data_IF_057037248795
#
_entry.id   IF_057037248795
#
_cell.length_a   1.000
_cell.length_b   1.000
_cell.length_c   1.000
_cell.angle_alpha   90.00
_cell.angle_beta   90.00
_cell.angle_gamma   90.00
#
_symmetry.space_group_name_H-M   'P 1'
#
loop_
_entity.id
_entity.type
_entity.pdbx_description
1 polymer ?
#
# COMPACT_ATOMS: atom_id res chain seq x y z
N UNK A 1 0.69 12.00 -4.07
CA UNK A 1 1.85 11.08 -4.49
C UNK A 1 1.10 9.64 -5.43
N UNK A 2 2.14 9.13 -6.06
CA UNK A 2 1.44 7.90 -6.38
C UNK A 2 2.29 6.47 -5.90
N UNK A 3 1.57 5.63 -5.78
CA UNK A 3 1.82 4.32 -5.18
C UNK A 3 1.18 3.43 -5.99
N UNK A 4 2.50 2.24 -6.04
CA UNK A 4 1.75 1.11 -6.58
C UNK A 4 1.05 0.07 -5.89
N UNK A 5 0.25 -0.36 -6.27
CA UNK A 5 -0.56 -1.50 -5.54
C UNK A 5 0.39 -2.61 -5.20
N UNK A 6 1.17 -3.08 -5.86
CA UNK A 6 1.80 -4.05 -5.66
C UNK A 6 3.03 -3.73 -4.28
N UNK A 7 3.49 -2.59 -3.78
CA UNK A 7 4.03 -1.79 -3.08
C UNK A 7 3.01 -1.70 -1.39
N UNK A 8 1.99 -1.95 -1.92
CA UNK A 8 1.01 -1.99 -0.36
C UNK A 8 0.75 -3.54 -0.01
N UNK A 9 0.69 -3.98 -1.11
CA UNK A 9 0.15 -5.56 -0.95
C UNK A 9 1.45 -6.34 -0.11
N UNK A 10 2.81 -5.99 -0.16
CA UNK A 10 4.03 -6.69 -0.09
C UNK A 10 4.58 -6.12 1.42
N UNK A 11 3.42 -4.86 1.67
CA UNK A 11 3.92 -4.13 2.77
C UNK A 11 2.77 -4.72 3.64
N UNK A 12 1.71 -5.25 3.33
CA UNK A 12 0.92 -6.12 3.76
C UNK A 12 0.71 -7.35 4.37
N UNK A 13 1.56 -8.45 3.42
CA UNK A 13 2.19 -9.59 3.71
C UNK A 13 3.24 -9.57 4.34
N UNK A 14 4.10 -8.92 4.55
CA UNK A 14 5.45 -8.78 5.30
C UNK A 14 5.21 -8.40 6.67
N UNK A 15 4.25 -7.65 6.91
CA UNK A 15 3.51 -7.81 8.24
C UNK A 15 2.23 -8.60 8.91
N UNK A 16 2.24 -10.05 7.87
CA UNK A 16 1.59 -11.23 8.23
C UNK A 16 0.32 -10.97 8.04
N UNK A 17 -0.73 -9.33 7.27
CA UNK A 17 -1.48 -9.47 6.80
C UNK A 17 -2.33 -9.93 5.25
N UNK A 18 -2.04 -11.08 5.05
CA UNK A 18 -2.22 -11.59 3.98
C UNK A 18 -3.54 -11.35 3.43
N UNK A 19 -4.62 -11.52 4.10
CA UNK A 19 -6.22 -11.29 3.55
C UNK A 19 -6.31 -10.66 3.34
N UNK A 20 -5.50 -8.90 4.23
CA UNK A 20 -5.44 -7.69 3.76
C UNK A 20 -4.88 -7.64 2.44
N UNK A 21 -4.07 -8.13 2.27
CA UNK A 21 -3.20 -7.81 0.92
C UNK A 21 -4.13 -8.64 -0.23
N UNK A 22 -4.68 -9.56 0.23
CA UNK A 22 -5.51 -10.07 -1.20
C UNK A 22 -6.61 -9.44 -1.22
N UNK A 23 -7.15 -8.67 -0.68
CA UNK A 23 -8.21 -7.10 -0.95
C UNK A 23 -7.81 -6.50 -1.52
N UNK A 24 -6.39 -5.52 -1.35
CA UNK A 24 -5.82 -4.97 -2.00
C UNK A 24 -5.79 -5.00 -3.48
N UNK A 25 -5.27 -6.94 -3.93
CA UNK A 25 -4.74 -7.12 -5.14
C UNK A 25 -6.15 -6.80 -6.04
N UNK A 26 -7.26 -7.14 -5.63
CA UNK A 26 -8.33 -7.34 -6.42
C UNK A 26 -9.42 -6.08 -6.40
N UNK A 27 -9.06 -5.14 -4.94
CA UNK A 27 -9.96 -4.21 -5.37
C UNK A 27 -9.54 -2.44 -5.28
N UNK A 28 -7.97 -2.68 -5.26
CA UNK A 28 -7.54 -1.46 -5.53
C UNK A 28 -7.18 -1.22 -7.12
N UNK A 29 -6.62 -0.20 -7.13
CA UNK A 29 -5.97 0.07 -8.61
C UNK A 29 -4.89 0.37 -8.89
N UNK A 30 -4.25 -0.07 -10.12
CA UNK A 30 -2.82 -0.59 -10.38
C UNK A 30 -1.41 0.50 -9.32
N UNK A 31 -2.23 2.01 -9.39
CA UNK A 31 -1.83 3.31 -8.80
C UNK A 31 -2.51 3.91 -7.68
N UNK A 32 -2.45 3.73 -6.54
CA UNK A 32 -3.34 4.72 -5.77
C UNK A 32 -2.67 6.05 -5.67
N UNK A 33 -3.49 7.03 -5.71
CA UNK A 33 -2.79 8.62 -4.85
C UNK A 33 -3.22 8.29 -3.22
N UNK A 34 -2.15 8.60 -2.97
CA UNK A 34 -1.66 8.88 -1.60
C UNK A 34 -2.98 10.02 -0.95
N UNK A 35 -2.55 10.53 -2.10
CA UNK A 35 -3.29 12.16 -1.34
C UNK A 35 -4.71 12.05 -1.34
N UNK A 36 -5.27 11.29 -1.89
CA UNK A 36 -6.88 11.29 -2.30
C UNK A 36 -6.96 9.86 -1.65
N UNK A 37 -6.63 9.07 -0.96
CA UNK A 37 -6.55 7.25 -0.59
C UNK A 37 -6.26 7.36 0.95
N UNK A 38 -5.99 8.81 1.64
CA UNK A 38 -5.53 8.81 3.02
C UNK A 38 -6.33 8.43 4.32
N UNK A 39 -7.27 8.40 3.76
CA UNK A 39 -8.20 7.01 4.90
C UNK A 39 -8.02 6.04 4.43
N UNK A 40 -7.85 5.28 3.30
CA UNK A 40 -7.57 4.04 3.14
C UNK A 40 -6.35 3.27 3.44
N UNK A 41 -5.16 4.19 3.84
CA UNK A 41 -3.75 3.90 4.18
C UNK A 41 -3.65 3.65 5.41
N UNK A 42 -5.05 4.54 5.91
CA UNK A 42 -4.96 4.89 7.21
C UNK A 42 -5.89 3.69 8.25
N UNK A 43 -6.42 2.81 7.71
CA UNK A 43 -7.39 1.80 7.70
C UNK A 43 -6.42 0.79 7.27
N UNK A 44 -5.62 0.97 6.57
CA UNK A 44 -4.23 -0.49 6.64
C UNK A 44 -3.23 -0.22 7.54
N UNK A 45 -2.83 0.80 8.01
CA UNK A 45 -1.93 1.15 8.90
C UNK A 45 -0.37 1.36 8.11
N UNK A 46 -0.65 1.53 7.08
CA UNK A 46 0.60 2.06 5.92
C UNK A 46 0.40 3.48 5.97
N UNK A 47 1.76 4.14 5.93
CA UNK A 47 2.60 5.47 5.56
C UNK A 47 2.20 5.05 4.73
N UNK A 48 2.25 6.33 3.92
CA UNK A 48 2.57 6.43 2.46
C UNK A 48 4.42 6.38 2.22
N UNK A 49 5.03 7.54 3.52
CA UNK A 49 6.60 7.28 3.23
C UNK A 49 6.74 6.07 3.64
N UNK A 50 6.62 5.20 4.01
CA UNK A 50 7.21 3.58 4.00
C UNK A 50 6.79 2.80 2.00
N UNK A 51 5.93 3.27 1.73
CA UNK A 51 5.67 2.75 0.83
C UNK A 51 6.65 3.27 -0.70
N UNK A 52 7.13 4.58 -0.21
CA UNK A 52 7.98 5.06 -1.52
C UNK A 52 9.33 4.32 -1.35
N UNK A 53 9.51 3.40 -2.52
CA UNK A 53 10.74 3.06 -2.56
C UNK A 53 11.83 3.98 -2.14
N UNK A 54 12.79 3.68 -0.81
CA UNK A 54 13.98 4.06 -0.39
C UNK A 54 14.50 3.51 -1.48
N UNK A 55 15.51 4.31 -1.91
CA UNK A 55 16.34 3.81 -3.11
C UNK A 55 17.57 3.37 -2.53
N UNK A 56 17.68 2.57 -1.70
CA UNK A 56 18.92 2.27 -1.61
C UNK A 56 20.37 2.61 -2.65
N UNK A 57 21.34 2.91 -1.65
CA UNK A 57 22.34 3.64 -2.84
C UNK A 57 23.08 2.08 -3.96
#
# INVERSE_FOLDING_TARGET
>A
MRIARHRITEALRERGQHIRADWVEFELPEWVESDKHTGLLGTLRLDPADLVEVRSP
#
